data_IF_768487191179
#
_entry.id   IF_768487191179
#
_cell.length_a   1.000
_cell.length_b   1.000
_cell.length_c   1.000
_cell.angle_alpha   90.00
_cell.angle_beta   90.00
_cell.angle_gamma   90.00
#
_symmetry.space_group_name_H-M   'P 1'
#
loop_
_entity.id
_entity.type
_entity.pdbx_description
1 polymer ?
#
# COMPACT_ATOMS: atom_id res chain seq x y z
N UNK A 1 -6.36 -42.87 67.92
CA UNK A 1 -7.05 -42.02 66.17
C UNK A 1 -5.64 -40.96 65.84
N UNK A 2 -4.47 -41.68 65.10
CA UNK A 2 -3.60 -40.53 64.94
C UNK A 2 -3.85 -39.84 63.69
N UNK A 3 -3.86 -38.41 63.20
CA UNK A 3 -3.94 -38.32 61.76
C UNK A 3 -2.57 -37.66 61.48
N UNK A 4 -1.65 -38.35 61.08
CA UNK A 4 -0.15 -38.19 60.30
C UNK A 4 -1.00 -36.55 59.00
N UNK A 5 -0.16 -35.90 58.77
CA UNK A 5 -0.35 -34.98 58.62
C UNK A 5 1.05 -34.83 57.12
N UNK A 6 0.40 -34.85 56.25
CA UNK A 6 1.33 -35.24 54.92
C UNK A 6 1.51 -33.75 54.78
N UNK A 7 3.10 -33.37 55.26
CA UNK A 7 4.07 -32.40 54.98
C UNK A 7 4.15 -32.16 53.02
N UNK A 8 3.12 -31.57 52.93
CA UNK A 8 3.20 -30.69 51.61
C UNK A 8 4.05 -29.52 51.31
N UNK A 9 5.56 -30.30 50.66
CA UNK A 9 6.75 -29.58 50.21
C UNK A 9 6.14 -28.40 49.35
N UNK A 10 6.29 -26.87 49.62
CA UNK A 10 5.74 -25.85 49.18
C UNK A 10 6.78 -26.03 48.32
N UNK A 11 6.93 -26.18 46.83
CA UNK A 11 8.17 -25.92 45.52
C UNK A 11 7.58 -24.62 45.13
N UNK A 12 8.18 -23.65 46.15
CA UNK A 12 8.17 -21.97 45.29
C UNK A 12 8.78 -21.76 44.23
N UNK A 13 8.24 -21.12 43.44
CA UNK A 13 9.12 -20.88 42.08
C UNK A 13 10.16 -20.24 42.54
N UNK A 14 11.55 -20.13 42.32
CA UNK A 14 12.81 -19.77 42.26
C UNK A 14 13.07 -18.18 41.44
N UNK A 15 13.37 -17.30 42.41
CA UNK A 15 13.37 -15.86 41.19
C UNK A 15 14.77 -15.88 40.75
N UNK A 16 15.50 -17.15 40.68
CA UNK A 16 16.50 -17.45 39.40
C UNK A 16 15.23 -17.48 37.59
N UNK A 17 14.20 -18.33 38.44
CA UNK A 17 13.80 -18.97 37.22
C UNK A 17 12.24 -17.46 36.88
N UNK A 18 11.83 -17.00 37.03
CA UNK A 18 11.10 -15.52 37.43
C UNK A 18 11.90 -14.24 36.69
N UNK A 19 13.55 -14.29 36.76
CA UNK A 19 14.67 -13.11 36.15
C UNK A 19 14.25 -14.18 34.58
N UNK A 20 15.06 -14.99 34.39
CA UNK A 20 15.38 -16.04 33.20
C UNK A 20 14.29 -15.41 32.32
N UNK A 21 12.69 -15.73 32.78
CA UNK A 21 11.39 -15.87 32.07
C UNK A 21 11.18 -14.47 31.97
N UNK A 22 11.75 -13.17 32.92
CA UNK A 22 11.54 -12.03 32.50
C UNK A 22 12.50 -10.90 31.28
N UNK A 23 13.86 -11.72 31.57
CA UNK A 23 14.53 -11.77 30.46
C UNK A 23 14.48 -12.16 29.17
N UNK A 24 13.53 -12.99 28.82
CA UNK A 24 13.44 -13.91 27.47
C UNK A 24 12.34 -13.06 27.34
N UNK A 25 11.01 -12.29 28.02
CA UNK A 25 9.74 -11.87 27.94
C UNK A 25 10.27 -9.94 27.65
N UNK A 26 11.37 -9.94 27.84
CA UNK A 26 11.58 -8.32 27.45
C UNK A 26 12.22 -8.21 26.54
N UNK A 27 13.21 -9.41 25.51
CA UNK A 27 13.54 -9.60 24.77
C UNK A 27 12.48 -9.73 23.51
N UNK A 28 12.08 -10.71 23.56
CA UNK A 28 10.71 -10.74 22.72
C UNK A 28 9.76 -9.49 22.57
N UNK A 29 9.40 -8.76 23.42
CA UNK A 29 8.54 -7.28 23.33
C UNK A 29 9.57 -6.13 22.40
N UNK A 30 10.98 -6.11 22.78
CA UNK A 30 11.83 -5.44 21.87
C UNK A 30 11.38 -5.68 20.70
N UNK A 31 11.93 -6.89 20.12
CA UNK A 31 11.46 -7.60 18.61
C UNK A 31 9.85 -6.83 18.06
N UNK A 32 8.91 -7.44 18.92
CA UNK A 32 8.07 -6.87 18.39
C UNK A 32 7.29 -5.70 18.22
N UNK A 33 8.05 -4.81 19.38
CA UNK A 33 8.03 -3.22 18.92
C UNK A 33 8.67 -2.70 17.82
N UNK A 34 9.85 -3.32 17.44
CA UNK A 34 10.40 -2.96 16.37
C UNK A 34 10.06 -3.70 14.94
N UNK A 35 9.11 -4.80 15.05
CA UNK A 35 8.68 -5.33 14.00
C UNK A 35 6.78 -4.91 13.55
N UNK A 36 6.60 -4.24 14.59
CA UNK A 36 4.90 -3.99 13.91
C UNK A 36 4.93 -2.86 13.36
N UNK A 37 5.40 -1.52 13.51
CA UNK A 37 5.14 -0.87 12.65
C UNK A 37 5.99 -0.65 11.55
N UNK A 38 6.98 -1.65 10.72
CA UNK A 38 7.57 -2.21 9.77
C UNK A 38 6.22 -2.99 8.92
N UNK A 39 5.60 -4.12 9.49
CA UNK A 39 4.12 -4.79 8.91
C UNK A 39 3.05 -4.13 8.72
N UNK A 40 3.28 -2.80 9.54
CA UNK A 40 1.94 -1.65 9.26
C UNK A 40 2.25 -0.99 7.85
N UNK A 41 3.56 -0.54 7.66
CA UNK A 41 3.68 0.44 6.89
C UNK A 41 3.23 -0.97 5.23
N UNK A 42 3.79 -2.06 5.16
CA UNK A 42 3.90 -2.61 4.20
C UNK A 42 2.40 -3.15 4.32
N UNK A 43 1.45 -3.52 4.63
CA UNK A 43 0.23 -3.52 5.02
C UNK A 43 -0.72 -2.62 4.32
N UNK A 44 -0.51 -1.04 4.34
CA UNK A 44 -0.27 0.01 3.70
C UNK A 44 -0.04 0.26 2.57
N UNK A 45 1.11 -0.33 2.17
CA UNK A 45 1.77 0.26 1.06
C UNK A 45 1.01 -1.05 -0.04
N UNK A 46 0.43 -2.23 0.16
CA UNK A 46 -0.02 -3.52 -0.57
C UNK A 46 -1.77 -2.67 -0.37
N UNK A 47 -2.41 -2.45 0.49
CA UNK A 47 -3.30 -1.60 -0.37
C UNK A 47 -3.50 -0.65 -0.87
N UNK A 48 -2.43 -0.04 -1.41
CA UNK A 48 -2.05 1.60 -2.41
C UNK A 48 -1.99 0.54 -3.56
N UNK A 49 -0.88 -0.43 -3.75
CA UNK A 49 -1.59 -1.66 -4.91
C UNK A 49 -2.36 -1.87 -5.31
N UNK A 50 -3.10 -2.23 -4.84
CA UNK A 50 -4.14 -2.80 -5.06
C UNK A 50 -5.33 -2.37 -5.48
N UNK A 51 -5.58 -1.16 -5.01
CA UNK A 51 -5.99 0.01 -5.18
C UNK A 51 -5.74 1.12 -7.07
N UNK A 52 -4.37 0.76 -6.64
CA UNK A 52 -3.66 1.28 -7.89
C UNK A 52 -3.87 0.64 -9.30
N UNK A 53 -4.20 -0.89 -9.05
CA UNK A 53 -4.33 -1.66 -9.93
C UNK A 53 -5.41 -2.06 -10.74
N UNK A 54 -6.53 -1.56 -9.16
CA UNK A 54 -7.60 -1.45 -9.80
C UNK A 54 -8.43 -0.03 -10.57
N UNK A 55 -7.58 1.14 -10.10
CA UNK A 55 -7.47 2.20 -11.33
C UNK A 55 -7.29 1.79 -12.23
N UNK A 56 -5.70 1.22 -12.62
CA UNK A 56 -5.40 0.91 -14.12
C UNK A 56 -6.27 -0.02 -14.93
N UNK A 57 -6.68 -0.70 -14.25
CA UNK A 57 -7.60 -1.69 -14.71
C UNK A 57 -9.50 -1.09 -15.17
N UNK A 58 -9.41 -0.34 -14.41
CA UNK A 58 -10.95 0.78 -14.55
C UNK A 58 -10.37 1.92 -15.63
N UNK A 59 -9.46 2.21 -15.75
CA UNK A 59 -8.97 2.83 -17.49
C UNK A 59 -9.16 2.06 -18.34
N UNK A 60 -8.18 1.04 -18.26
CA UNK A 60 -8.41 -0.16 -19.00
C UNK A 60 -10.00 -0.30 -19.65
N UNK A 61 -10.59 -0.87 -19.07
CA UNK A 61 -11.96 -0.87 -19.17
C UNK A 61 -12.45 0.03 -20.18
N UNK A 62 -12.63 1.77 -19.51
CA UNK A 62 -13.05 2.87 -20.43
C UNK A 62 -12.41 2.73 -21.63
N UNK A 63 -11.07 2.65 -22.02
CA UNK A 63 -10.61 2.51 -23.29
C UNK A 63 -11.28 1.75 -24.13
N UNK A 64 -11.00 0.21 -23.85
CA UNK A 64 -11.50 -0.74 -24.36
C UNK A 64 -13.09 -0.53 -25.07
N UNK A 65 -13.84 0.02 -23.69
CA UNK A 65 -15.40 0.28 -24.15
C UNK A 65 -15.58 1.42 -24.99
N UNK A 66 -14.50 2.06 -25.17
CA UNK A 66 -14.64 3.22 -25.88
C UNK A 66 -13.78 3.33 -27.25
N UNK A 67 -13.46 2.10 -27.90
CA UNK A 67 -12.67 2.15 -29.19
C UNK A 67 -11.03 2.69 -29.08
N UNK A 68 -10.52 2.61 -27.69
CA UNK A 68 -9.20 3.11 -27.49
C UNK A 68 -9.35 5.03 -27.64
N UNK A 69 -10.33 5.64 -27.55
CA UNK A 69 -10.06 6.65 -27.55
C UNK A 69 -9.81 7.27 -25.83
N UNK A 70 -8.90 8.17 -25.67
CA UNK A 70 -8.28 8.87 -24.64
C UNK A 70 -9.28 9.76 -24.25
N UNK A 71 -9.97 10.47 -25.19
CA UNK A 71 -10.49 11.88 -24.73
C UNK A 71 -11.69 11.45 -23.88
N UNK A 72 -11.91 10.09 -24.18
CA UNK A 72 -13.42 9.65 -23.46
C UNK A 72 -13.30 9.49 -22.21
N UNK A 73 -12.12 9.37 -21.84
CA UNK A 73 -11.45 8.57 -20.27
C UNK A 73 -10.66 9.72 -19.27
N UNK A 74 -11.13 10.63 -20.06
CA UNK A 74 -9.96 11.68 -19.13
C UNK A 74 -10.30 11.50 -17.45
N UNK A 75 -11.25 11.93 -17.33
CA UNK A 75 -12.14 12.31 -15.61
C UNK A 75 -12.11 11.53 -14.82
N UNK A 76 -12.61 11.32 -13.71
CA UNK A 76 -12.89 10.51 -12.67
C UNK A 76 -14.02 10.25 -13.25
N UNK A 77 -14.99 11.04 -13.95
CA UNK A 77 -16.55 10.55 -14.04
C UNK A 77 -16.66 9.55 -15.16
N UNK A 78 -15.57 9.80 -15.80
CA UNK A 78 -15.44 8.63 -17.37
C UNK A 78 -15.11 6.93 -16.94
N UNK A 79 -14.48 7.21 -15.72
CA UNK A 79 -14.06 5.98 -15.45
C UNK A 79 -14.74 5.06 -14.81
N UNK A 80 -15.36 3.52 -14.53
CA UNK A 80 -16.20 3.14 -14.12
C UNK A 80 -16.05 2.91 -12.71
N UNK A 81 -15.11 3.68 -11.91
CA UNK A 81 -14.77 3.64 -10.74
C UNK A 81 -15.37 4.66 -9.36
N UNK A 82 -15.77 4.29 -8.41
CA UNK A 82 -16.11 5.26 -7.54
C UNK A 82 -14.55 4.98 -6.38
N UNK A 83 -14.57 6.28 -5.84
CA UNK A 83 -13.50 6.39 -4.84
C UNK A 83 -13.86 5.28 -3.79
N UNK A 84 -15.07 5.37 -3.26
CA UNK A 84 -15.71 4.50 -1.96
C UNK A 84 -15.33 3.17 -2.45
N UNK A 85 -15.13 2.99 -3.29
CA UNK A 85 -14.75 1.09 -3.84
C UNK A 85 -13.39 1.22 -3.28
N UNK A 86 -12.16 1.87 -3.30
CA UNK A 86 -10.66 1.91 -2.67
C UNK A 86 -10.64 1.45 -1.86
N UNK A 87 -9.37 0.90 -1.01
CA UNK A 87 -9.10 0.63 0.83
C UNK A 87 -8.34 1.11 0.87
N UNK A 88 -7.86 2.40 0.50
CA UNK A 88 -6.77 2.94 0.77
C UNK A 88 -7.03 4.64 0.03
N UNK A 89 -7.32 5.36 -1.26
CA UNK A 89 -7.36 6.09 -1.88
C UNK A 89 -8.41 7.02 -1.54
N UNK A 90 -8.26 8.16 -1.56
CA UNK A 90 -9.30 9.17 -0.74
C UNK A 90 -9.73 10.18 -1.48
N UNK A 91 -9.39 10.17 -2.74
CA UNK A 91 -9.34 10.79 -4.06
C UNK A 91 -8.17 10.59 -5.11
N UNK A 92 -8.64 11.35 -6.17
CA UNK A 92 -7.60 11.40 -7.01
C UNK A 92 -7.49 12.41 -8.36
N UNK A 93 -6.26 12.95 -8.58
CA UNK A 93 -5.73 13.77 -9.58
C UNK A 93 -5.94 12.78 -10.90
N UNK A 94 -6.18 13.89 -11.92
CA UNK A 94 -6.33 13.64 -13.42
C UNK A 94 -5.81 14.61 -14.26
N UNK A 95 -5.37 14.27 -15.79
CA UNK A 95 -4.95 15.31 -16.34
C UNK A 95 -5.05 14.20 -17.88
N UNK A 96 -5.62 15.15 -19.42
CA UNK A 96 -5.86 14.63 -20.48
C UNK A 96 -4.31 14.21 -21.08
N UNK A 97 -2.96 15.29 -20.54
CA UNK A 97 -2.12 14.62 -21.23
C UNK A 97 -0.91 14.89 -20.53
N UNK A 98 -0.15 14.78 -20.80
CA UNK A 98 1.92 14.80 -19.62
C UNK A 98 2.21 15.64 -19.73
N UNK A 99 1.80 16.72 -20.55
CA UNK A 99 2.34 18.33 -20.73
C UNK A 99 1.31 19.53 -19.90
N UNK A 100 0.42 19.00 -19.89
CA UNK A 100 -0.42 20.08 -19.39
C UNK A 100 -0.94 20.14 -17.76
N UNK A 101 -0.91 19.15 -17.22
CA UNK A 101 -0.97 19.03 -15.97
C UNK A 101 -0.76 17.59 -15.24
N UNK A 102 0.76 17.98 -15.21
CA UNK A 102 1.22 16.95 -13.95
C UNK A 102 1.50 17.06 -12.35
N UNK A 103 0.09 17.01 -11.93
CA UNK A 103 -0.30 17.29 -10.93
C UNK A 103 0.76 15.86 -10.08
N UNK A 104 1.76 16.15 -9.14
CA UNK A 104 2.33 15.07 -8.58
C UNK A 104 1.42 13.87 -7.53
N UNK A 105 1.74 13.02 -7.58
CA UNK A 105 0.66 12.14 -6.54
C UNK A 105 1.21 12.25 -5.06
N UNK A 106 0.03 12.64 -4.29
CA UNK A 106 0.28 12.80 -2.77
C UNK A 106 0.05 11.24 -2.28
N UNK A 107 0.45 11.28 -0.89
CA UNK A 107 0.35 10.13 -0.25
C UNK A 107 -1.33 9.48 -0.40
N UNK A 108 -1.94 9.90 -0.42
CA UNK A 108 -3.28 9.65 -0.70
C UNK A 108 -4.48 10.25 -1.71
N UNK A 109 -3.90 10.69 -2.76
CA UNK A 109 -4.35 10.71 -3.97
C UNK A 109 -3.20 10.91 -5.30
N UNK A 110 -3.54 9.46 -5.65
CA UNK A 110 -2.89 8.80 -7.03
C UNK A 110 -3.14 9.80 -8.35
N UNK A 111 -2.54 9.86 -9.67
CA UNK A 111 -2.50 11.11 -10.08
C UNK A 111 -3.01 9.46 -11.89
N UNK A 112 -3.76 9.85 -12.37
CA UNK A 112 -3.54 9.08 -13.97
C UNK A 112 -2.92 9.91 -14.76
N UNK A 113 -2.28 10.06 -15.91
CA UNK A 113 -2.47 10.71 -17.20
C UNK A 113 -2.23 9.67 -18.62
N UNK A 114 -2.06 10.17 -19.49
CA UNK A 114 -2.27 9.25 -20.78
C UNK A 114 -0.86 9.55 -21.67
N UNK A 115 -0.54 9.15 -22.43
CA UNK A 115 0.21 8.98 -23.40
C UNK A 115 1.54 8.65 -22.69
N UNK A 116 1.70 8.41 -21.39
CA UNK A 116 2.44 7.90 -21.04
C UNK A 116 3.16 6.14 -20.82
N UNK A 117 4.21 5.62 -19.94
CA UNK A 117 4.46 4.38 -20.15
C UNK A 117 5.39 4.77 -19.03
N UNK A 118 5.15 3.74 -17.77
CA UNK A 118 5.55 3.33 -16.63
C UNK A 118 7.44 2.94 -16.91
N UNK A 119 8.38 2.98 -16.10
CA UNK A 119 9.64 2.31 -15.96
C UNK A 119 9.97 1.57 -14.80
N UNK A 120 10.28 0.91 -14.91
CA UNK A 120 11.07 -0.32 -13.09
C UNK A 120 11.54 0.81 -12.12
N UNK A 121 11.86 1.70 -12.31
CA UNK A 121 12.14 2.60 -10.87
C UNK A 121 11.03 3.28 -10.59
N UNK A 122 9.92 3.59 -11.12
CA UNK A 122 8.66 4.00 -10.85
C UNK A 122 9.11 5.40 -11.22
N UNK A 123 9.57 5.48 -12.43
CA UNK A 123 8.96 7.31 -13.27
C UNK A 123 8.31 6.78 -14.41
N UNK A 124 8.28 7.97 -14.87
CA UNK A 124 7.21 7.67 -16.37
C UNK A 124 8.15 8.31 -17.61
N UNK A 125 7.71 8.12 -18.77
CA UNK A 125 8.47 8.49 -19.79
C UNK A 125 6.93 8.85 -21.10
N UNK A 126 7.23 9.76 -22.13
CA UNK A 126 6.24 9.81 -23.31
C UNK A 126 6.15 8.27 -24.24
N UNK A 127 4.95 7.52 -24.36
CA UNK A 127 4.58 6.60 -25.00
C UNK A 127 5.36 6.65 -26.66
N UNK A 128 5.96 5.80 -26.90
CA UNK A 128 6.14 5.67 -28.30
C UNK A 128 4.60 5.39 -29.19
N UNK A 129 3.88 4.87 -28.68
CA UNK A 129 2.36 4.61 -29.00
C UNK A 129 1.15 5.49 -28.39
N UNK A 130 1.29 6.56 -28.48
CA UNK A 130 0.23 7.72 -27.15
C UNK A 130 -0.97 7.58 -27.16
N UNK A 131 -1.32 7.02 -28.40
CA UNK A 131 -2.89 6.39 -28.30
C UNK A 131 -3.97 5.73 -27.67
N UNK A 132 -3.15 5.19 -27.12
CA UNK A 132 -3.64 4.12 -26.11
C UNK A 132 -3.16 3.81 -24.34
N UNK A 133 -1.40 4.40 -24.60
CA UNK A 133 -0.45 4.52 -23.06
C UNK A 133 -1.56 5.24 -22.25
N UNK A 134 -1.28 4.58 -21.13
CA UNK A 134 -1.62 5.42 -19.46
C UNK A 134 -0.98 4.90 -18.60
N UNK A 135 -0.45 5.78 -17.63
CA UNK A 135 0.29 5.63 -16.60
C UNK A 135 -0.67 6.30 -15.38
N UNK A 136 -0.69 5.09 -14.29
CA UNK A 136 -1.27 5.43 -12.74
C UNK A 136 -0.05 5.38 -11.84
N UNK A 137 0.16 7.04 -11.37
CA UNK A 137 0.89 7.16 -10.42
C UNK A 137 0.95 7.24 -8.78
N UNK A 138 1.50 6.63 -8.23
CA UNK A 138 1.26 6.92 -6.56
C UNK A 138 2.11 6.55 -6.11
N UNK A 139 2.30 7.44 -4.69
CA UNK A 139 3.51 6.99 -3.66
C UNK A 139 3.11 5.78 -2.98
N UNK A 140 4.61 5.32 -2.56
CA UNK A 140 4.62 4.16 -1.32
C UNK A 140 5.29 4.43 -0.52
N UNK A 141 5.12 4.37 0.83
CA UNK A 141 6.29 4.40 2.39
C UNK A 141 7.48 3.53 2.46
N UNK A 142 8.42 4.27 2.08
CA UNK A 142 9.78 3.30 2.81
C UNK A 142 9.98 3.85 3.86
N UNK A 143 11.11 3.10 4.69
CA UNK A 143 11.70 3.19 6.12
C UNK A 143 11.44 4.73 6.48
N UNK A 144 11.95 5.21 5.62
CA UNK A 144 12.40 7.31 5.70
C UNK A 144 11.69 8.46 4.73
N UNK A 145 11.06 7.56 3.76
CA UNK A 145 11.06 8.76 2.87
C UNK A 145 9.31 8.09 2.01
N UNK A 146 9.00 8.64 1.10
CA UNK A 146 7.92 8.20 -0.21
C UNK A 146 8.69 7.89 -1.16
N UNK A 147 8.25 6.87 -1.96
CA UNK A 147 8.63 6.83 -3.57
C UNK A 147 8.24 6.54 -4.42
N UNK A 148 7.96 7.49 -5.20
CA UNK A 148 6.82 7.03 -6.47
C UNK A 148 7.00 5.69 -6.93
N UNK A 149 5.93 5.58 -7.65
CA UNK A 149 5.31 4.40 -8.14
C UNK A 149 4.56 4.32 -9.26
N UNK A 150 4.56 3.86 -10.15
CA UNK A 150 3.47 3.47 -11.26
C UNK A 150 3.08 2.50 -11.73
N UNK A 151 1.93 2.06 -12.44
CA UNK A 151 2.20 0.97 -13.34
C UNK A 151 1.05 1.78 -14.90
N UNK A 152 1.43 1.13 -15.84
CA UNK A 152 1.44 1.37 -16.83
C UNK A 152 -0.08 0.19 -17.60
N UNK A 153 -0.53 0.86 -18.94
CA UNK A 153 -1.34 -0.06 -19.41
C UNK A 153 -1.45 0.47 -20.82
#
# INVERSE_FOLDING_TARGET
>A
MVYSSANKKQTGFTIVEVMIVLAIAGLVLLIIFLAIPALQRISRNNRRDNDARMIANAINECLTNNGNQIIKCQTANDIPLEVSSLSFFTGFHYGSDALNNSVPPTPEEPNWLFSLRCTADGTWFLSSNPSHAFVVTYERENASSVQNRCIDG
#
